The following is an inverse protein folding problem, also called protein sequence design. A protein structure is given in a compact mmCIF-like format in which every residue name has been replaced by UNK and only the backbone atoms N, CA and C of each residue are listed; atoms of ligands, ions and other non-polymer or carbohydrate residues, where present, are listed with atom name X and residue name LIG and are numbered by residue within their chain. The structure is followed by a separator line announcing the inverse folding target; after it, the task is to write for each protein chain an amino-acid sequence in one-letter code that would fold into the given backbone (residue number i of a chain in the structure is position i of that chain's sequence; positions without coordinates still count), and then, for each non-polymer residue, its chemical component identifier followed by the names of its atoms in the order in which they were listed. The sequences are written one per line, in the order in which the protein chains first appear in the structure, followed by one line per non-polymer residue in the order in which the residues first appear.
data_IF_606388505821
#
_entry.id   IF_606388505821
#
_cell.length_a   1.000
_cell.length_b   1.000
_cell.length_c   1.000
_cell.angle_alpha   90.00
_cell.angle_beta   90.00
_cell.angle_gamma   90.00
#
_symmetry.space_group_name_H-M   'P 1'
#
loop_
_entity.id
_entity.type
_entity.pdbx_description
1 polymer ?
#
# COMPACT_ATOMS: atom_id res chain seq x y z
N UNK A 1 -20.60 -4.07 13.25
CA UNK A 1 -20.34 -5.15 14.26
C UNK A 1 -18.84 -5.88 13.77
N UNK A 2 -18.11 -5.64 15.22
CA UNK A 2 -16.80 -6.82 14.97
C UNK A 2 -17.33 -8.30 14.23
N UNK A 3 -16.67 -8.64 13.47
CA UNK A 3 -17.13 -9.90 12.65
C UNK A 3 -16.43 -10.76 13.72
N UNK A 4 -17.15 -11.90 14.48
CA UNK A 4 -16.53 -12.76 15.51
C UNK A 4 -16.19 -14.02 14.41
N UNK A 5 -14.76 -14.16 14.26
CA UNK A 5 -13.86 -15.40 13.78
C UNK A 5 -14.55 -16.97 14.23
N UNK A 6 -14.73 -17.50 13.63
CA UNK A 6 -15.39 -19.09 13.89
C UNK A 6 -13.90 -19.66 14.42
N UNK A 7 -13.45 -19.77 15.61
CA UNK A 7 -12.63 -19.93 16.05
C UNK A 7 -12.31 -21.76 16.19
N UNK A 8 -12.92 -22.19 16.54
CA UNK A 8 -13.01 -23.91 16.81
C UNK A 8 -12.65 -24.62 15.04
N UNK A 9 -13.81 -24.14 13.89
CA UNK A 9 -12.83 -24.33 13.19
C UNK A 9 -11.44 -24.28 12.41
N UNK A 10 -11.18 -23.27 12.38
CA UNK A 10 -10.04 -22.85 12.24
C UNK A 10 -8.81 -23.22 13.40
N UNK A 11 -9.19 -23.38 14.49
CA UNK A 11 -8.02 -23.86 15.11
C UNK A 11 -7.87 -25.04 14.90
N UNK A 12 -8.70 -25.85 14.26
CA UNK A 12 -8.55 -27.54 14.62
C UNK A 12 -7.90 -27.91 13.22
N UNK A 13 -8.53 -26.73 11.99
CA UNK A 13 -7.83 -26.98 10.49
C UNK A 13 -6.40 -26.59 10.64
N UNK A 14 -5.80 -25.96 11.65
CA UNK A 14 -4.29 -25.23 11.36
C UNK A 14 -3.78 -26.24 12.72
N UNK A 15 -4.72 -26.89 13.60
CA UNK A 15 -3.71 -27.97 14.28
C UNK A 15 -3.19 -27.07 15.47
N UNK A 16 -3.81 -25.56 15.79
CA UNK A 16 -3.25 -24.73 16.47
C UNK A 16 -3.79 -24.69 17.90
N UNK A 17 -4.40 -25.81 18.48
CA UNK A 17 -4.76 -26.30 19.91
C UNK A 17 -5.82 -25.43 20.54
N UNK A 18 -6.57 -25.02 21.46
CA UNK A 18 -7.48 -24.73 22.03
C UNK A 18 -7.28 -23.23 22.57
N UNK A 19 -8.37 -22.01 22.09
CA UNK A 19 -8.48 -20.63 22.13
C UNK A 19 -8.19 -20.38 23.77
N UNK A 20 -7.04 -19.76 24.14
CA UNK A 20 -7.44 -19.32 25.38
C UNK A 20 -7.47 -17.51 25.75
N UNK A 21 -7.00 -17.12 24.30
CA UNK A 21 -7.39 -15.03 24.05
C UNK A 21 -7.71 -15.17 22.77
N UNK A 22 -8.55 -14.26 22.69
CA UNK A 22 -8.94 -13.87 20.94
C UNK A 22 -9.11 -12.38 21.22
N UNK A 23 -8.53 -11.38 20.45
CA UNK A 23 -8.07 -9.99 20.85
C UNK A 23 -8.49 -9.28 19.40
N UNK A 24 -8.81 -7.88 18.76
CA UNK A 24 -8.56 -7.70 17.78
C UNK A 24 -7.42 -6.75 18.08
N UNK A 25 -6.91 -6.88 16.60
CA UNK A 25 -5.59 -6.14 16.46
C UNK A 25 -5.60 -4.56 15.94
N UNK A 26 -5.52 -2.99 16.64
CA UNK A 26 -5.63 -2.38 16.31
C UNK A 26 -4.91 -1.75 15.66
N UNK A 27 -3.93 -2.26 15.44
CA UNK A 27 -2.94 -1.14 14.57
C UNK A 27 -3.03 -2.10 13.17
N UNK A 28 -3.59 -0.87 12.25
CA UNK A 28 -3.62 -0.99 10.76
C UNK A 28 -5.14 -0.49 10.06
N UNK A 29 -4.94 -0.11 9.00
CA UNK A 29 -6.07 1.30 8.68
C UNK A 29 -7.29 0.03 8.31
N UNK A 30 -6.93 -0.88 8.39
CA UNK A 30 -8.22 -2.10 7.50
C UNK A 30 -8.25 -3.67 8.03
N UNK A 31 -8.18 -3.58 9.56
CA UNK A 31 -7.91 -4.61 10.05
C UNK A 31 -9.09 -5.29 10.57
N UNK A 32 -9.52 -6.36 9.67
CA UNK A 32 -10.20 -7.59 11.02
C UNK A 32 -9.30 -8.83 10.76
N UNK A 33 -8.16 -8.34 11.96
CA UNK A 33 -7.18 -9.25 12.48
C UNK A 33 -7.13 -9.21 14.12
N UNK A 34 -6.55 -10.45 14.02
CA UNK A 34 -6.95 -10.65 15.42
C UNK A 34 -5.73 -11.72 16.04
N UNK A 35 -5.15 -11.39 17.28
CA UNK A 35 -4.01 -11.91 18.04
C UNK A 35 -4.77 -12.92 18.95
N UNK A 36 -4.19 -14.15 18.47
CA UNK A 36 -4.78 -15.50 19.39
C UNK A 36 -3.86 -15.64 20.03
N UNK A 37 -4.28 -16.21 21.47
CA UNK A 37 -3.42 -16.99 22.69
C UNK A 37 -3.81 -18.66 22.67
N UNK A 38 -3.43 -19.67 22.34
CA UNK A 38 -3.88 -20.90 22.38
C UNK A 38 -2.89 -21.72 22.88
N UNK A 39 -3.27 -23.18 23.44
CA UNK A 39 -2.58 -23.74 24.26
C UNK A 39 -1.73 -24.47 23.33
N UNK A 40 -1.16 -23.97 22.27
CA UNK A 40 -0.06 -24.34 21.64
C UNK A 40 0.82 -23.01 20.91
N UNK A 41 0.50 -21.84 21.14
CA UNK A 41 1.08 -21.02 21.24
C UNK A 41 0.58 -19.64 20.86
N UNK A 42 1.13 -18.78 20.01
CA UNK A 42 1.13 -17.26 20.09
C UNK A 42 0.62 -17.51 18.17
N UNK A 43 -0.64 -16.58 18.08
CA UNK A 43 -1.05 -16.38 16.45
C UNK A 43 -1.71 -14.78 16.23
N UNK A 44 -1.32 -14.47 14.80
CA UNK A 44 -1.96 -13.85 14.40
C UNK A 44 -3.25 -13.89 13.05
N UNK A 45 -4.61 -14.04 13.53
CA UNK A 45 -5.29 -14.28 12.78
C UNK A 45 -5.74 -13.35 11.56
N UNK A 46 -6.23 -13.40 10.22
CA UNK A 46 -6.34 -12.79 9.54
C UNK A 46 -7.79 -13.14 8.65
N UNK A 47 -8.32 -12.10 8.63
CA UNK A 47 -9.70 -12.24 7.94
C UNK A 47 -9.96 -11.50 6.28
N UNK A 48 -9.78 -12.05 5.46
CA UNK A 48 -9.13 -11.92 3.70
C UNK A 48 -10.95 -11.14 3.99
N UNK A 49 -11.46 -9.86 4.07
CA UNK A 49 -12.54 -9.74 3.78
C UNK A 49 -12.90 -8.83 2.52
N UNK A 50 -11.77 -8.15 1.63
CA UNK A 50 -12.01 -6.93 0.77
C UNK A 50 -12.02 -7.89 -0.73
N UNK A 51 -13.16 -7.83 -1.30
CA UNK A 51 -13.73 -8.42 -2.28
C UNK A 51 -12.32 -8.57 -3.63
N UNK A 52 -12.07 -7.86 -3.67
CA UNK A 52 -10.94 -7.41 -4.63
C UNK A 52 -9.66 -8.40 -4.49
N UNK A 53 -9.03 -8.94 -2.69
CA UNK A 53 -8.41 -9.92 -2.57
C UNK A 53 -8.28 -10.80 -1.88
N UNK A 54 -9.65 -11.40 -1.49
CA UNK A 54 -10.47 -12.08 -0.92
C UNK A 54 -10.17 -13.71 -1.55
N UNK A 55 -9.87 -13.65 -3.15
CA UNK A 55 -10.45 -14.95 -3.58
C UNK A 55 -8.96 -15.54 -2.96
N UNK A 56 -9.84 -17.34 -2.79
CA UNK A 56 -8.99 -18.33 -2.14
C UNK A 56 -7.41 -18.65 -2.91
N UNK A 57 -7.80 -18.19 -4.01
CA UNK A 57 -6.87 -18.84 -5.22
C UNK A 57 -6.00 -17.96 -5.08
N UNK A 58 -6.02 -16.48 -5.12
CA UNK A 58 -5.02 -15.49 -4.99
C UNK A 58 -4.23 -15.31 -3.67
N UNK A 59 -5.13 -15.30 -2.91
CA UNK A 59 -4.21 -15.74 -1.44
C UNK A 59 -3.58 -16.69 -1.32
N UNK A 60 -3.43 -18.11 -1.90
CA UNK A 60 -2.66 -19.20 -1.79
C UNK A 60 -1.77 -18.93 -2.78
N UNK A 61 -1.73 -18.09 -3.98
CA UNK A 61 -0.34 -17.65 -4.60
C UNK A 61 0.56 -16.58 -3.60
N UNK A 62 -0.19 -15.88 -2.89
CA UNK A 62 0.85 -14.79 -2.21
C UNK A 62 1.35 -15.67 -1.28
N UNK A 63 0.71 -16.45 -0.71
CA UNK A 63 1.17 -17.97 0.69
C UNK A 63 2.45 -18.18 0.00
N UNK A 64 2.49 -18.68 -1.44
CA UNK A 64 3.42 -19.87 -1.85
C UNK A 64 4.69 -18.53 -2.43
N UNK A 65 4.47 -17.42 -2.20
CA UNK A 65 5.40 -16.60 -2.59
C UNK A 65 6.37 -16.03 -1.72
N UNK A 66 5.20 -15.83 -0.25
CA UNK A 66 5.97 -15.70 1.07
C UNK A 66 6.51 -16.54 1.48
N UNK A 67 6.40 -17.80 1.10
CA UNK A 67 6.91 -18.69 1.74
C UNK A 67 8.51 -19.07 1.08
N UNK A 68 8.15 -18.75 -0.49
CA UNK A 68 9.75 -19.02 -1.29
C UNK A 68 10.62 -18.12 -0.79
N UNK A 69 9.78 -16.93 0.20
CA UNK A 69 10.92 -15.68 -0.32
C UNK A 69 11.62 -16.04 1.37
N UNK A 70 10.37 -16.68 2.52
CA UNK A 70 11.08 -17.06 3.41
C UNK A 70 12.19 -17.65 3.24
N UNK A 71 12.44 -18.82 2.35
CA UNK A 71 13.11 -19.92 2.47
C UNK A 71 14.25 -19.52 1.20
N UNK A 72 14.67 -17.57 0.97
CA UNK A 72 15.55 -17.50 1.19
C UNK A 72 15.75 -16.28 1.62
N UNK A 73 15.74 -16.40 2.86
CA UNK A 73 16.30 -15.52 4.05
C UNK A 73 15.25 -14.39 4.10
N UNK A 74 14.03 -14.22 3.34
CA UNK A 74 13.74 -12.46 3.15
C UNK A 74 12.73 -12.22 4.51
N UNK A 75 12.89 -11.42 5.32
CA UNK A 75 11.87 -11.51 6.74
C UNK A 75 10.99 -11.19 6.32
N UNK A 76 10.08 -12.43 6.36
CA UNK A 76 8.49 -12.21 5.93
C UNK A 76 7.94 -13.31 7.18
N UNK A 77 6.37 -13.50 6.93
CA UNK A 77 5.56 -14.22 7.80
C UNK A 77 4.57 -14.84 7.05
N UNK A 78 4.91 -16.16 6.38
CA UNK A 78 4.57 -16.77 5.87
C UNK A 78 3.42 -17.61 6.96
N UNK A 79 2.22 -18.81 6.53
CA UNK A 79 1.08 -18.60 7.16
C UNK A 79 1.38 -19.75 8.02
N UNK A 80 0.72 -20.56 8.73
CA UNK A 80 0.53 -21.78 8.73
C UNK A 80 0.13 -22.88 7.29
N UNK A 81 0.30 -23.91 7.33
CA UNK A 81 -0.43 -25.27 6.81
C UNK A 81 -1.12 -25.66 7.46
N UNK A 82 -2.52 -25.80 7.01
CA UNK A 82 -3.79 -26.73 7.65
C UNK A 82 -3.39 -28.20 7.27
N UNK A 83 -4.08 -29.33 8.23
CA UNK A 83 -4.55 -30.40 7.86
C UNK A 83 -4.22 -30.84 6.64
N UNK A 84 -4.91 -30.09 5.87
CA UNK A 84 -5.51 -30.03 4.45
C UNK A 84 -4.26 -30.07 3.47
N UNK A 85 -3.39 -29.60 4.33
CA UNK A 85 -2.25 -29.05 3.57
C UNK A 85 -2.28 -27.73 2.69
N UNK A 86 -3.43 -27.24 2.76
CA UNK A 86 -3.96 -25.59 2.24
C UNK A 86 -3.45 -24.57 3.27
N UNK A 87 -2.93 -23.29 2.95
CA UNK A 87 -2.80 -22.54 3.93
C UNK A 87 -4.02 -21.29 3.90
N UNK A 88 -5.39 -21.76 3.40
CA UNK A 88 -6.19 -20.67 3.43
C UNK A 88 -7.40 -21.48 3.77
N UNK A 89 -8.45 -20.74 4.91
CA UNK A 89 -9.50 -21.90 5.55
C UNK A 89 -10.69 -20.91 5.26
N UNK A 90 -11.49 -21.96 4.31
CA UNK A 90 -12.65 -20.89 3.90
C UNK A 90 -14.41 -21.48 5.30
N UNK A 91 -14.54 -20.81 5.89
CA UNK A 91 -15.47 -21.11 6.45
C UNK A 91 -17.02 -20.05 6.57
N UNK A 92 -17.78 -20.33 6.54
CA UNK A 92 -18.81 -20.17 6.21
C UNK A 92 -19.10 -18.37 5.26
N UNK A 93 -18.41 -18.83 4.09
CA UNK A 93 -18.05 -17.98 3.10
C UNK A 93 -17.18 -17.12 3.11
N UNK A 94 -15.98 -16.69 4.14
CA UNK A 94 -14.96 -15.98 4.68
C UNK A 94 -13.83 -16.91 4.28
N UNK A 95 -12.70 -16.15 3.91
CA UNK A 95 -11.34 -17.00 3.55
C UNK A 95 -10.93 -16.41 5.25
N UNK A 96 -9.74 -16.87 5.68
CA UNK A 96 -8.96 -16.87 6.89
C UNK A 96 -7.43 -17.58 6.38
N UNK A 97 -6.45 -16.98 6.87
CA UNK A 97 -5.16 -17.26 6.88
C UNK A 97 -4.29 -17.50 8.31
N UNK A 98 -4.11 -18.32 9.00
CA UNK A 98 -3.33 -18.22 10.41
C UNK A 98 -1.86 -18.38 10.26
N UNK A 99 -1.44 -16.77 10.74
CA UNK A 99 0.09 -16.89 10.64
C UNK A 99 0.82 -16.98 12.05
N UNK A 100 2.07 -17.02 12.35
CA UNK A 100 2.87 -17.10 13.31
C UNK A 100 2.38 -15.91 13.77
N UNK A 101 2.68 -15.75 15.38
CA UNK A 101 3.08 -14.31 15.49
C UNK A 101 4.07 -13.78 16.19
N UNK A 102 4.61 -12.48 15.28
CA UNK A 102 5.93 -12.32 14.94
C UNK A 102 5.60 -10.97 16.07
N UNK A 103 7.22 -11.01 17.10
CA UNK A 103 7.54 -10.39 18.35
C UNK A 103 8.16 -9.35 17.62
N UNK A 104 7.71 -7.87 17.53
CA UNK A 104 8.52 -6.57 17.20
C UNK A 104 7.25 -5.35 17.41
N UNK A 105 7.61 -4.37 16.93
CA UNK A 105 6.52 -3.18 16.49
C UNK A 105 7.30 -2.33 15.57
N UNK A 106 6.34 -1.60 15.26
CA UNK A 106 6.54 -0.40 14.05
C UNK A 106 7.55 0.29 14.21
N UNK A 107 8.07 0.99 13.23
CA UNK A 107 8.55 2.31 13.28
C UNK A 107 8.64 3.10 12.11
N UNK A 108 8.20 4.94 12.28
CA UNK A 108 7.68 5.74 11.53
C UNK A 108 10.13 5.97 11.31
N UNK A 109 9.45 6.16 9.67
CA UNK A 109 11.24 6.81 9.26
C UNK A 109 11.63 7.99 10.07
N UNK A 110 10.80 8.80 10.56
CA UNK A 110 11.49 10.07 11.78
C UNK A 110 12.52 8.93 12.31
N UNK A 111 12.30 7.95 13.00
CA UNK A 111 12.65 7.30 14.29
C UNK A 111 14.06 6.46 13.58
N UNK A 112 14.80 6.39 12.60
CA UNK A 112 15.36 5.78 11.54
C UNK A 112 16.55 6.70 11.15
N UNK A 113 17.90 6.33 11.75
CA UNK A 113 18.82 6.74 11.11
C UNK A 113 19.83 6.89 9.57
N UNK A 114 20.33 7.38 8.93
CA UNK A 114 20.95 7.40 7.79
C UNK A 114 21.21 5.82 7.12
N UNK A 115 21.88 5.13 8.44
CA UNK A 115 22.13 3.46 8.44
C UNK A 115 21.50 2.52 8.21
N UNK A 116 20.17 2.85 8.70
CA UNK A 116 18.91 2.26 8.78
C UNK A 116 18.10 2.39 7.65
N UNK A 117 17.79 4.11 7.10
CA UNK A 117 17.66 4.03 6.01
C UNK A 117 17.67 3.25 4.51
N UNK A 118 19.28 3.34 4.51
CA UNK A 118 19.93 2.85 3.63
C UNK A 118 20.04 0.96 3.86
N UNK A 119 19.79 0.12 4.86
CA UNK A 119 18.92 -1.36 4.95
C UNK A 119 17.38 -1.38 4.57
N UNK A 120 16.74 -0.21 4.75
CA UNK A 120 15.62 -0.14 4.90
C UNK A 120 15.26 -0.38 2.98
N UNK A 121 16.50 0.56 2.20
CA UNK A 121 16.08 0.95 0.65
C UNK A 121 17.10 -0.59 0.09
N UNK A 122 17.81 -0.98 1.09
CA UNK A 122 18.61 -1.99 -0.17
C UNK A 122 17.43 -3.74 0.23
N UNK A 123 16.70 -3.59 1.48
CA UNK A 123 15.82 -4.47 1.78
C UNK A 123 14.46 -4.53 0.61
N UNK A 124 14.33 -3.60 0.47
CA UNK A 124 13.50 -3.48 -0.86
C UNK A 124 13.65 -4.14 -2.35
N UNK A 125 14.61 -3.05 -2.17
CA UNK A 125 15.36 -3.65 -4.11
C UNK A 125 15.70 -5.41 -3.89
N UNK A 126 16.52 -5.53 -2.23
CA UNK A 126 16.12 -7.40 -2.48
C UNK A 126 14.86 -8.25 -2.65
N UNK A 127 13.64 -7.35 -1.96
CA UNK A 127 12.72 -8.08 -2.22
C UNK A 127 12.06 -8.01 -3.83
N UNK A 128 12.14 -7.10 -3.96
CA UNK A 128 12.23 -6.92 -5.58
C UNK A 128 12.78 -7.61 -6.78
N UNK A 129 14.23 -7.90 -6.45
CA UNK A 129 14.71 -8.63 -6.98
C UNK A 129 14.63 -10.38 -7.07
N UNK A 130 14.13 -10.68 -5.75
CA UNK A 130 13.63 -12.13 -5.48
C UNK A 130 12.28 -12.37 -5.72
N UNK A 131 11.64 -11.64 -5.79
CA UNK A 131 10.30 -11.65 -6.37
C UNK A 131 10.14 -11.76 -7.98
N UNK A 132 10.91 -11.56 -8.82
CA UNK A 132 11.03 -12.05 -9.84
C UNK A 132 11.74 -13.22 -10.06
N UNK A 133 12.53 -13.91 -9.30
CA UNK A 133 12.46 -15.15 -9.33
C UNK A 133 11.87 -16.49 -8.63
N UNK A 134 11.01 -15.88 -7.60
CA UNK A 134 9.79 -16.61 -6.77
C UNK A 134 8.34 -16.90 -7.56
N UNK A 135 8.14 -15.54 -8.00
CA UNK A 135 6.92 -15.50 -8.91
C UNK A 135 6.81 -16.27 -10.45
N UNK A 136 5.70 -16.11 -11.04
CA UNK A 136 5.49 -16.74 -12.49
C UNK A 136 6.03 -15.93 -13.33
N UNK A 137 6.84 -16.44 -14.31
CA UNK A 137 7.33 -14.98 -15.98
C UNK A 137 6.52 -14.56 -16.06
N UNK A 138 6.12 -13.34 -16.22
CA UNK A 138 5.19 -12.41 -16.76
C UNK A 138 5.17 -13.10 -18.49
N UNK A 139 3.85 -13.30 -18.57
CA UNK A 139 3.28 -13.00 -20.03
C UNK A 139 3.52 -12.53 -20.70
N UNK A 140 4.49 -12.15 -21.83
CA UNK A 140 4.33 -11.30 -22.93
C UNK A 140 2.86 -10.56 -23.32
N UNK A 141 3.18 -9.26 -22.71
CA UNK A 141 1.66 -8.50 -22.58
C UNK A 141 1.75 -8.44 -24.61
N UNK A 142 0.69 -8.70 -25.24
CA UNK A 142 0.50 -8.98 -26.38
C UNK A 142 -0.06 -8.04 -26.71
N UNK A 143 -0.09 -7.17 -27.90
CA UNK A 143 -0.63 -6.37 -27.76
C UNK A 143 -2.32 -6.01 -28.29
N UNK A 144 -2.70 -4.97 -27.19
CA UNK A 144 -4.78 -4.93 -27.48
C UNK A 144 -4.61 -4.97 -28.68
N UNK A 145 -5.35 -5.94 -29.64
CA UNK A 145 -6.01 -5.69 -30.97
C UNK A 145 -7.63 -5.29 -30.10
N UNK A 146 -7.62 -3.96 -30.81
CA UNK A 146 -9.15 -2.93 -30.50
C UNK A 146 -10.24 -4.04 -30.71
N UNK A 147 -11.09 -4.36 -29.89
CA UNK A 147 -12.26 -4.96 -30.57
C UNK A 147 -13.35 -3.99 -29.86
N UNK A 148 -14.51 -3.70 -31.04
CA UNK A 148 -15.37 -2.62 -30.90
C UNK A 148 -16.35 -3.54 -30.01
N UNK A 149 -16.92 -2.61 -29.00
CA UNK A 149 -17.45 -2.47 -28.16
C UNK A 149 -19.08 -2.62 -28.30
N UNK A 150 -19.81 -3.45 -28.12
CA UNK A 150 -21.20 -3.82 -29.11
C UNK A 150 -22.25 -3.13 -27.21
N UNK A 151 -23.14 -2.08 -28.04
CA UNK A 151 -23.21 -1.23 -27.06
C UNK A 151 -24.68 -2.65 -26.39
N UNK A 152 -24.96 -1.99 -25.12
CA UNK A 152 -26.28 -2.49 -24.22
C UNK A 152 -26.74 -1.35 -23.01
N UNK A 153 -27.89 -1.89 -23.53
CA UNK A 153 -28.99 -1.16 -22.29
C UNK A 153 -29.03 -1.72 -20.72
N UNK A 154 -28.77 -1.05 -19.79
CA UNK A 154 -29.65 -1.19 -18.20
C UNK A 154 -29.73 -2.44 -18.03
N UNK A 155 -29.06 -2.15 -16.81
CA UNK A 155 -28.40 -3.33 -15.67
C UNK A 155 -27.98 -2.81 -14.33
N UNK A 156 -29.02 -2.81 -13.61
CA UNK A 156 -29.26 -2.39 -12.07
C UNK A 156 -27.37 -2.69 -11.10
N UNK A 157 -26.91 -2.09 -10.90
CA UNK A 157 -25.38 -1.98 -9.94
C UNK A 157 -25.54 -2.26 -8.87
N UNK A 158 -25.20 -3.70 -8.34
CA UNK A 158 -25.25 -3.72 -6.83
C UNK A 158 -23.55 -3.16 -6.10
N UNK A 159 -23.97 -2.77 -4.87
CA UNK A 159 -22.84 -2.00 -4.65
C UNK A 159 -21.61 -2.98 -3.74
N UNK A 160 -20.70 -3.09 -4.54
CA UNK A 160 -19.27 -3.35 -3.64
C UNK A 160 -18.62 -2.56 -3.75
N UNK A 161 -17.19 -2.60 -2.43
CA UNK A 161 -16.42 -1.58 -1.61
C UNK A 161 -14.97 -1.82 -2.44
N UNK A 162 -15.06 -0.59 -2.54
CA UNK A 162 -13.10 -0.31 -3.40
C UNK A 162 -12.17 0.40 -1.94
N UNK A 163 -12.13 -0.15 -1.24
CA UNK A 163 -11.41 0.19 0.20
C UNK A 163 -9.52 0.07 0.65
N UNK A 164 -9.26 -0.87 -0.50
CA UNK A 164 -7.67 -1.16 -0.44
C UNK A 164 -7.12 -0.25 -1.48
N UNK A 165 -7.89 -0.49 -3.14
CA UNK A 165 -7.10 0.50 -3.98
C UNK A 165 -6.65 1.71 -3.69
N UNK A 166 -7.61 2.50 -3.21
CA UNK A 166 -7.50 3.94 -3.49
C UNK A 166 -6.24 4.48 -2.64
N UNK A 167 -5.75 3.78 -1.66
CA UNK A 167 -5.18 4.24 -0.89
C UNK A 167 -3.70 4.71 -1.11
N UNK A 168 -3.38 3.64 -2.01
CA UNK A 168 -1.78 3.58 -3.25
C UNK A 168 -1.77 3.67 -4.87
N UNK A 169 -2.87 5.13 -5.16
CA UNK A 169 -3.39 5.11 -6.20
C UNK A 169 -4.10 3.91 -7.21
N UNK A 170 -5.69 3.50 -7.02
CA UNK A 170 -6.06 2.75 -7.64
C UNK A 170 -5.96 2.84 -9.13
N UNK A 171 -5.25 1.03 -9.76
CA UNK A 171 -5.38 0.87 -11.18
C UNK A 171 -4.64 1.27 -11.89
N UNK A 172 -3.60 1.05 -12.24
CA UNK A 172 -3.31 0.84 -13.61
C UNK A 172 -2.94 -0.75 -14.25
N UNK A 173 -3.27 -1.30 -14.73
CA UNK A 173 -2.95 -2.51 -15.38
C UNK A 173 -1.83 -2.50 -15.83
N UNK A 174 -0.80 -2.81 -16.11
CA UNK A 174 0.61 -2.90 -16.78
C UNK A 174 0.45 -2.54 -18.22
N UNK A 175 0.54 -1.32 -18.22
CA UNK A 175 0.98 -0.04 -19.26
C UNK A 175 -0.28 1.45 -18.51
N UNK A 176 -0.03 1.30 -17.43
CA UNK A 176 -0.58 2.53 -16.32
C UNK A 176 -0.61 3.84 -17.37
N UNK A 177 -1.64 4.39 -17.67
CA UNK A 177 -2.17 5.55 -17.73
C UNK A 177 -2.11 6.66 -16.25
N UNK A 178 -1.28 7.39 -16.86
CA UNK A 178 -0.87 8.79 -15.82
C UNK A 178 -2.41 9.47 -15.59
N UNK A 179 -2.70 9.43 -13.90
CA UNK A 179 -4.00 10.46 -13.91
C UNK A 179 -4.60 11.39 -14.79
N UNK A 180 -5.53 11.57 -15.06
CA UNK A 180 -6.28 13.02 -16.12
C UNK A 180 -6.74 13.93 -15.26
N UNK A 181 -6.12 15.25 -15.88
CA UNK A 181 -6.47 16.57 -14.82
C UNK A 181 -8.16 16.81 -15.27
N UNK A 182 -8.49 16.65 -16.11
CA UNK A 182 -9.82 16.75 -16.44
C UNK A 182 -10.68 16.07 -15.42
N UNK A 183 -10.52 14.54 -15.28
CA UNK A 183 -11.30 13.65 -13.85
C UNK A 183 -11.03 14.32 -12.87
N UNK A 184 -9.98 14.67 -12.76
CA UNK A 184 -9.29 15.30 -11.41
C UNK A 184 -10.12 16.78 -10.91
N UNK A 185 -10.01 17.16 -11.97
CA UNK A 185 -11.26 18.78 -11.59
C UNK A 185 -12.71 18.47 -11.26
N UNK A 186 -13.25 17.65 -12.04
CA UNK A 186 -14.65 17.19 -11.64
C UNK A 186 -14.48 16.23 -10.03
N UNK A 187 -13.74 15.94 -10.00
CA UNK A 187 -13.71 15.01 -8.40
C UNK A 187 -13.29 16.46 -7.12
N UNK A 188 -12.32 17.33 -7.49
CA UNK A 188 -12.51 18.71 -6.56
C UNK A 188 -13.31 19.24 -6.30
N UNK A 189 -14.42 19.63 -7.89
CA UNK A 189 -15.13 20.45 -7.63
C UNK A 189 -16.51 19.47 -6.37
N UNK A 190 -16.43 18.31 -7.06
CA UNK A 190 -17.55 17.13 -6.28
C UNK A 190 -17.03 17.30 -4.67
N UNK A 191 -16.30 17.48 -4.11
CA UNK A 191 -15.09 17.20 -3.01
C UNK A 191 -15.39 18.47 -1.99
N UNK A 192 -15.40 19.59 -2.93
CA UNK A 192 -15.74 20.81 -2.54
C UNK A 192 -16.81 21.34 -2.17
N UNK A 193 -18.03 20.50 -2.74
CA UNK A 193 -19.17 21.00 -2.81
C UNK A 193 -19.60 20.05 -2.00
N UNK A 194 -19.34 18.67 -1.21
CA UNK A 194 -19.21 17.92 0.29
C UNK A 194 -18.21 18.79 1.30
N UNK A 195 -17.50 19.41 1.30
CA UNK A 195 -16.65 19.94 2.09
C UNK A 195 -17.91 21.16 2.58
N UNK A 196 -18.45 21.86 1.58
CA UNK A 196 -19.35 23.05 1.83
C UNK A 196 -21.08 22.54 2.23
N UNK A 197 -21.12 21.15 2.39
CA UNK A 197 -22.41 20.65 3.14
C UNK A 197 -21.92 19.68 3.96
N UNK A 198 -21.13 19.70 4.50
CA UNK A 198 -20.76 18.57 5.65
C UNK A 198 -20.63 19.29 7.07
N UNK A 199 -21.44 19.13 8.28
CA UNK A 199 -22.25 19.26 9.00
C UNK A 199 -22.09 18.47 10.57
N UNK A 200 -21.53 19.07 11.29
CA UNK A 200 -21.34 20.58 11.88
C UNK A 200 -19.98 20.50 11.12
N UNK A 201 -19.90 22.03 10.67
CA UNK A 201 -18.62 21.64 9.98
C UNK A 201 -17.33 22.20 10.35
N UNK A 202 -16.01 21.91 10.77
CA UNK A 202 -14.80 21.87 11.70
C UNK A 202 -13.61 22.16 10.56
N UNK A 203 -12.82 22.10 11.84
CA UNK A 203 -11.26 22.59 11.46
C UNK A 203 -11.02 21.98 9.91
N UNK A 204 -11.33 20.55 9.89
CA UNK A 204 -10.59 19.90 9.16
C UNK A 204 -11.38 20.32 7.76
N UNK A 205 -12.86 20.49 8.20
CA UNK A 205 -13.36 21.33 6.65
C UNK A 205 -12.68 22.62 5.81
N UNK A 206 -12.37 23.25 6.56
CA UNK A 206 -11.93 24.56 6.53
C UNK A 206 -9.99 24.07 5.82
N UNK A 207 -9.30 22.78 6.39
CA UNK A 207 -7.95 22.46 5.53
C UNK A 207 -8.27 22.11 4.52
N UNK A 208 -9.32 21.24 4.24
CA UNK A 208 -10.09 20.41 3.22
C UNK A 208 -10.33 21.33 1.76
N UNK A 209 -10.92 22.32 2.36
CA UNK A 209 -11.12 23.37 1.01
C UNK A 209 -10.13 23.96 0.98
N UNK A 210 -9.20 24.80 1.97
CA UNK A 210 -7.66 25.55 1.20
C UNK A 210 -7.05 23.94 0.04
N UNK A 211 -7.10 23.03 1.05
CA UNK A 211 -5.84 22.09 0.30
C UNK A 211 -6.47 21.77 -1.11
N UNK A 212 -8.05 21.86 -1.21
CA UNK A 212 -8.56 21.27 -2.62
C UNK A 212 -8.29 22.68 -3.18
N UNK A 213 -8.41 23.97 -3.24
CA UNK A 213 -8.60 25.09 -3.80
C UNK A 213 -6.96 25.16 -4.52
N UNK A 214 -6.39 24.92 -3.51
CA UNK A 214 -3.99 24.85 -3.76
C UNK A 214 -3.96 23.89 -4.64
N UNK A 215 -4.83 22.87 -4.62
CA UNK A 215 -4.57 21.69 -5.43
C UNK A 215 -4.94 22.04 -7.00
N UNK A 216 -5.90 22.64 -7.27
CA UNK A 216 -6.90 23.11 -8.85
C UNK A 216 -5.43 23.96 -9.19
N UNK A 217 -4.89 25.08 -8.27
CA UNK A 217 -4.07 25.71 -9.11
C UNK A 217 -2.62 25.37 -9.63
N UNK A 218 -2.29 24.33 -8.41
CA UNK A 218 -1.10 23.38 -8.84
C UNK A 218 -1.25 22.53 -10.11
N UNK A 219 -2.71 22.49 -10.46
CA UNK A 219 -2.89 21.42 -11.60
C UNK A 219 -2.90 22.01 -12.87
N UNK A 220 -3.50 23.28 -12.56
CA UNK A 220 -3.88 24.52 -13.21
C UNK A 220 -2.27 24.70 -14.22
N UNK A 221 -1.30 24.93 -13.22
CA UNK A 221 -0.10 25.50 -13.76
C UNK A 221 1.05 24.21 -14.45
N UNK A 222 0.36 23.06 -13.94
CA UNK A 222 1.44 22.26 -14.50
C UNK A 222 0.60 21.27 -15.10
N UNK A 223 -0.69 21.09 -15.56
CA UNK A 223 -1.20 20.16 -16.76
C UNK A 223 -0.26 19.64 -17.66
N UNK A 224 0.38 20.61 -18.00
CA UNK A 224 1.70 20.35 -19.34
C UNK A 224 2.16 19.08 -18.99
N UNK A 225 2.50 19.19 -17.71
CA UNK A 225 3.30 18.08 -16.95
C UNK A 225 3.61 16.33 -16.81
N UNK A 226 2.17 16.39 -17.21
CA UNK A 226 1.51 15.25 -17.45
C UNK A 226 2.34 13.71 -17.90
N UNK A 227 3.03 13.24 -17.07
CA UNK A 227 3.55 11.74 -17.28
C UNK A 227 3.27 11.32 -18.65
N UNK A 228 3.75 10.67 -19.64
CA UNK A 228 3.31 9.83 -20.82
C UNK A 228 3.32 8.27 -20.36
N UNK A 229 2.34 7.82 -21.20
CA UNK A 229 2.21 6.23 -20.95
C UNK A 229 3.85 5.08 -20.32
N UNK A 230 3.54 4.19 -19.64
CA UNK A 230 4.69 3.54 -19.48
C UNK A 230 5.55 3.28 -18.77
N UNK A 231 6.69 2.62 -18.37
CA UNK A 231 6.86 2.25 -17.40
C UNK A 231 7.99 0.74 -16.83
N UNK A 232 8.89 0.72 -16.75
CA UNK A 232 9.38 -0.55 -16.41
C UNK A 232 8.54 -1.27 -15.02
N UNK A 233 7.99 -2.57 -15.17
CA UNK A 233 7.10 -3.08 -14.74
C UNK A 233 7.51 -4.25 -13.99
N UNK A 234 7.47 -5.00 -13.09
CA UNK A 234 7.52 -6.02 -12.12
C UNK A 234 6.96 -6.16 -10.84
N UNK A 235 7.52 -7.63 -10.24
CA UNK A 235 6.38 -7.66 -9.04
C UNK A 235 7.19 -7.44 -8.06
N UNK A 236 5.84 -6.51 -7.44
CA UNK A 236 6.00 -5.56 -6.00
C UNK A 236 5.72 -6.62 -5.12
N UNK A 237 5.57 -5.63 -3.70
CA UNK A 237 4.95 -5.59 -2.22
C UNK A 237 3.41 -5.29 -2.80
N UNK A 238 3.48 -3.62 -3.57
CA UNK A 238 2.07 -3.45 -3.97
C UNK A 238 1.68 -2.62 -2.50
N UNK A 239 2.36 -2.57 -1.45
CA UNK A 239 1.64 -1.49 0.04
C UNK A 239 2.85 -1.50 0.89
N UNK A 240 4.02 -1.52 0.56
CA UNK A 240 5.18 -1.38 1.22
C UNK A 240 5.60 -0.07 2.11
N UNK A 241 4.97 0.07 3.20
CA UNK A 241 4.87 1.34 4.23
C UNK A 241 5.56 0.92 5.84
N UNK A 242 5.50 1.97 6.76
CA UNK A 242 5.82 1.67 8.08
C UNK A 242 4.97 0.53 8.73
N UNK A 243 3.53 0.76 8.81
CA UNK A 243 2.92 -0.14 9.43
C UNK A 243 2.77 -1.65 8.57
N UNK A 244 3.57 -1.79 7.18
CA UNK A 244 3.95 -3.81 7.22
C UNK A 244 5.15 -3.73 6.84
N UNK A 245 6.08 -2.53 8.59
CA UNK A 245 7.44 -3.63 8.25
C UNK A 245 7.24 -3.59 10.04
N UNK A 246 7.84 -4.68 10.79
CA UNK A 246 8.24 -4.99 12.15
C UNK A 246 9.96 -4.57 12.45
N UNK A 247 9.83 -4.20 13.43
CA UNK A 247 11.78 -4.08 13.64
C UNK A 247 11.41 -4.84 14.92
N UNK A 248 12.30 -5.47 15.41
CA UNK A 248 12.59 -6.79 16.40
C UNK A 248 13.13 -5.40 17.95
N UNK A 249 12.49 -6.02 18.91
CA UNK A 249 12.74 -5.37 19.76
C UNK A 249 14.17 -5.29 20.38
N UNK A 250 14.82 -6.35 20.41
CA UNK A 250 16.19 -6.77 20.64
C UNK A 250 17.27 -6.26 20.09
N UNK A 251 16.75 -6.03 18.80
CA UNK A 251 17.86 -5.53 17.65
C UNK A 251 17.23 -4.17 16.77
N UNK A 252 16.65 -3.09 17.38
CA UNK A 252 15.65 -2.77 16.84
C UNK A 252 16.02 -2.12 15.17
N UNK A 253 17.00 -1.92 15.04
CA UNK A 253 17.92 -1.69 12.79
C UNK A 253 17.39 -3.44 12.13
N UNK A 254 16.94 -4.38 12.64
CA UNK A 254 16.86 -5.43 11.90
C UNK A 254 15.34 -5.87 11.95
N UNK A 255 14.66 -5.68 10.55
CA UNK A 255 13.24 -6.00 10.46
C UNK A 255 12.96 -7.48 10.66
N UNK A 256 11.57 -7.79 11.87
CA UNK A 256 11.31 -9.09 12.05
C UNK A 256 10.86 -9.64 10.80
N UNK A 257 10.24 -8.91 10.24
CA UNK A 257 8.84 -8.94 9.21
C UNK A 257 8.52 -8.24 8.38
N UNK A 258 8.48 -8.53 6.85
CA UNK A 258 7.18 -7.54 5.79
C UNK A 258 5.67 -8.50 6.27
N UNK A 259 5.16 -7.70 6.80
CA UNK A 259 3.53 -8.01 6.59
C UNK A 259 3.19 -7.43 5.50
N UNK A 260 1.34 -8.33 5.36
CA UNK A 260 0.40 -7.47 4.60
C UNK A 260 0.84 -7.29 2.88
N UNK A 261 0.85 -8.82 2.55
CA UNK A 261 1.27 -9.48 0.52
C UNK A 261 -0.33 -9.29 0.08
N UNK A 262 -0.65 -8.62 0.00
CA UNK A 262 -2.40 -8.65 -0.48
C UNK A 262 -2.37 -7.82 -1.76
N UNK A 263 -1.71 -7.32 -1.88
CA UNK A 263 -1.60 -6.09 -3.30
C UNK A 263 0.24 -6.62 -4.03
N UNK A 264 0.15 -7.83 -3.66
CA UNK A 264 1.34 -8.28 -4.65
C UNK A 264 1.36 -8.73 -5.90
N UNK A 265 1.67 -7.99 -6.46
CA UNK A 265 1.36 -7.87 -8.10
C UNK A 265 2.43 -7.63 -9.17
N UNK A 266 2.04 -7.18 -10.25
CA UNK A 266 3.23 -6.75 -11.44
C UNK A 266 2.76 -4.90 -11.53
N UNK A 267 3.80 -4.24 -10.36
CA UNK A 267 3.66 -3.18 -10.96
C UNK A 267 4.65 -2.42 -11.20
N UNK A 268 4.87 -1.02 -11.59
CA UNK A 268 6.24 -0.29 -11.66
C UNK A 268 7.01 -0.51 -10.15
N UNK A 269 8.13 -0.78 -10.37
CA UNK A 269 8.85 -0.87 -9.14
C UNK A 269 9.35 -0.17 -8.75
N UNK A 270 10.37 1.19 -9.44
CA UNK A 270 10.82 2.26 -8.88
C UNK A 270 9.95 3.12 -8.29
N UNK A 271 8.68 2.76 -8.77
CA UNK A 271 7.51 3.97 -7.94
C UNK A 271 6.55 3.46 -6.75
N UNK A 272 6.95 1.98 -6.55
CA UNK A 272 6.78 1.41 -5.24
C UNK A 272 7.79 2.52 -4.48
N UNK A 273 8.91 1.95 -4.90
CA UNK A 273 10.55 2.58 -3.73
C UNK A 273 10.33 3.92 -3.71
N UNK A 274 9.62 5.33 -4.83
CA UNK A 274 9.40 6.52 -4.43
C UNK A 274 8.21 6.36 -3.40
N UNK A 275 7.08 6.20 -3.96
CA UNK A 275 5.76 5.65 -2.56
C UNK A 275 6.26 5.38 -1.26
N UNK A 276 7.12 4.42 -1.17
CA UNK A 276 7.57 3.97 0.11
C UNK A 276 8.28 4.95 1.17
N UNK A 277 9.41 5.59 0.17
CA UNK A 277 10.26 6.93 0.71
C UNK A 277 9.25 8.04 1.10
N UNK A 278 7.93 8.20 0.30
CA UNK A 278 7.56 9.31 0.48
C UNK A 278 6.78 9.21 1.99
N UNK A 279 5.99 7.84 2.15
CA UNK A 279 5.15 7.60 3.69
C UNK A 279 5.94 7.50 4.87
N UNK A 280 7.52 6.31 4.35
CA UNK A 280 8.48 6.70 5.67
C UNK A 280 9.03 8.01 5.51
N UNK A 281 9.24 8.94 5.17
CA UNK A 281 9.99 10.22 5.44
C UNK A 281 9.44 11.83 5.04
N UNK A 282 8.35 11.42 5.23
CA UNK A 282 7.32 12.54 5.18
C UNK A 282 7.22 13.03 6.92
N UNK A 283 7.55 13.92 7.09
CA UNK A 283 7.37 14.78 8.24
C UNK A 283 5.96 15.72 8.88
N UNK A 284 5.47 15.98 9.80
CA UNK A 284 4.70 16.07 9.94
C UNK A 284 3.70 17.82 9.55
N UNK A 285 5.16 18.65 9.02
CA UNK A 285 4.66 19.85 8.18
C UNK A 285 5.01 19.63 6.97
N UNK A 286 4.81 18.29 6.11
CA UNK A 286 4.60 18.20 5.17
C UNK A 286 5.68 18.46 4.21
N UNK A 287 6.89 17.76 4.54
CA UNK A 287 8.18 17.92 3.89
C UNK A 287 8.74 16.72 4.00
N UNK A 288 9.64 16.27 2.80
CA UNK A 288 10.44 15.15 3.07
C UNK A 288 11.83 15.10 3.49
N UNK A 289 12.42 14.37 3.78
CA UNK A 289 13.62 14.40 5.05
C UNK A 289 14.37 13.59 3.77
N UNK A 290 15.08 14.63 2.88
CA UNK A 290 15.62 14.76 2.28
C UNK A 290 17.39 13.95 2.22
N UNK A 291 18.04 13.83 3.37
CA UNK A 291 18.69 13.07 4.13
C UNK A 291 18.44 11.25 4.08
N UNK A 292 17.57 11.72 4.57
CA UNK A 292 16.90 10.04 4.54
C UNK A 292 16.92 9.21 3.76
N UNK A 293 15.95 10.18 2.55
CA UNK A 293 15.87 9.76 1.05
C UNK A 293 16.42 9.78 0.19
N UNK A 294 18.03 9.88 0.38
CA UNK A 294 18.91 9.67 -0.48
C UNK A 294 19.50 8.68 0.54
N UNK A 295 20.30 8.68 1.61
CA UNK A 295 20.37 6.99 2.19
C UNK A 295 19.26 6.07 1.47
N UNK A 296 18.41 6.44 1.76
CA UNK A 296 17.30 4.95 1.50
C UNK A 296 17.34 4.58 -0.01
N UNK A 297 17.44 5.84 -1.41
CA UNK A 297 17.38 5.50 -2.48
C UNK A 297 18.52 4.90 -3.32
N UNK A 298 19.59 5.63 -3.02
CA UNK A 298 21.21 5.10 -3.23
C UNK A 298 20.88 3.15 -2.87
N UNK A 299 20.34 3.25 -1.97
CA UNK A 299 20.70 1.72 -1.24
C UNK A 299 19.87 0.90 -2.75
N UNK A 300 18.69 0.80 -2.21
CA UNK A 300 17.63 0.54 -3.29
C UNK A 300 17.72 0.04 -4.64
N UNK A 301 18.77 1.78 -5.54
CA UNK A 301 19.07 1.32 -6.80
C UNK A 301 20.42 0.71 -6.86
N UNK A 302 21.60 0.11 -5.94
CA UNK A 302 22.64 -0.80 -6.39
C UNK A 302 21.46 -2.29 -5.76
N UNK A 303 20.88 -2.25 -4.78
CA UNK A 303 20.35 -3.97 -4.85
C UNK A 303 19.09 -4.52 -5.97
N UNK A 304 18.56 -2.96 -6.19
CA UNK A 304 16.97 -3.21 -7.35
C UNK A 304 17.77 -3.41 -9.12
N UNK A 305 19.27 -2.67 -9.23
CA UNK A 305 19.81 -2.50 -10.74
C UNK A 305 19.22 -1.44 -11.25
N UNK A 306 18.30 -0.37 -10.30
CA UNK A 306 17.32 0.45 -11.14
C UNK A 306 18.33 1.71 -11.15
N UNK A 307 17.73 2.37 -12.64
CA UNK A 307 19.10 3.43 -13.34
C UNK A 307 18.34 4.69 -12.78
N UNK A 308 19.36 5.37 -12.64
CA UNK A 308 18.68 7.12 -12.36
C UNK A 308 17.76 7.78 -12.73
N UNK A 309 17.91 7.47 -14.17
CA UNK A 309 16.66 7.63 -15.22
C UNK A 309 15.67 7.24 -15.07
N UNK A 310 15.10 5.86 -14.41
CA UNK A 310 14.45 5.21 -14.33
C UNK A 310 13.24 5.62 -12.38
N UNK A 311 14.20 5.91 -11.84
CA UNK A 311 13.60 6.59 -10.46
C UNK A 311 13.40 8.02 -10.84
N UNK A 312 14.11 8.83 -11.59
CA UNK A 312 13.69 10.00 -12.04
C UNK A 312 11.99 10.09 -12.72
N UNK A 313 11.98 8.72 -13.55
CA UNK A 313 10.68 9.15 -13.99
C UNK A 313 9.42 8.43 -13.07
N UNK A 314 10.29 7.79 -11.83
CA UNK A 314 9.58 7.40 -11.40
C UNK A 314 8.89 8.75 -10.24
N UNK A 315 9.77 9.22 -9.74
CA UNK A 315 9.74 10.82 -9.03
C UNK A 315 8.67 10.97 -9.35
N UNK A 316 8.82 11.74 -10.88
CA UNK A 316 7.51 12.78 -11.56
C UNK A 316 6.61 11.74 -11.62
N UNK A 317 6.25 10.51 -12.12
CA UNK A 317 4.76 9.67 -11.69
C UNK A 317 4.24 9.98 -10.25
N UNK A 318 5.42 9.67 -9.53
CA UNK A 318 4.10 9.53 -8.22
C UNK A 318 4.15 11.31 -7.77
N UNK A 319 4.53 12.00 -8.24
CA UNK A 319 4.49 13.85 -7.82
C UNK A 319 3.09 13.85 -8.47
N UNK A 320 3.34 13.53 -9.93
CA UNK A 320 2.12 13.53 -10.74
C UNK A 320 0.99 12.91 -9.71
N UNK A 321 0.75 11.05 -9.43
CA UNK A 321 -0.10 10.58 -8.89
C UNK A 321 -0.77 11.59 -6.99
N UNK A 322 0.55 11.97 -6.67
CA UNK A 322 -0.07 12.88 -5.35
C UNK A 322 -0.70 13.81 -5.51
N UNK A 323 -0.08 14.73 -6.65
CA UNK A 323 -1.06 16.00 -7.44
C UNK A 323 -2.73 15.93 -7.30
N UNK A 324 -3.02 14.46 -8.25
CA UNK A 324 -3.84 14.22 -8.52
C UNK A 324 -4.87 13.31 -7.29
N UNK A 325 -4.15 13.03 -6.33
CA UNK A 325 -4.46 12.03 -5.20
C UNK A 325 -5.24 12.68 -3.95
N UNK A 326 -7.12 12.16 -3.91
CA UNK A 326 -7.48 12.58 -2.89
C UNK A 326 -8.55 11.35 -1.96
N UNK A 327 -7.73 10.67 -2.14
CA UNK A 327 -8.66 9.21 -1.18
C UNK A 327 -8.86 9.89 0.00
N UNK A 328 -8.12 10.10 0.70
CA UNK A 328 -8.65 10.77 2.20
C UNK A 328 -9.71 11.64 2.25
N UNK A 329 -10.23 12.45 1.70
CA UNK A 329 -11.34 13.09 1.16
C UNK A 329 -12.27 12.22 0.63
N UNK A 330 -12.02 11.61 -0.35
CA UNK A 330 -13.39 10.50 -0.65
C UNK A 330 -13.99 9.16 0.57
N UNK A 331 -12.57 9.22 1.41
CA UNK A 331 -13.05 8.23 2.72
C UNK A 331 -14.08 9.11 3.50
N UNK A 332 -13.81 10.14 3.86
CA UNK A 332 -14.30 11.31 4.97
C UNK A 332 -15.88 11.36 4.28
N UNK A 333 -15.60 11.84 3.00
CA UNK A 333 -16.89 12.68 2.42
C UNK A 333 -17.99 11.74 1.82
N UNK A 334 -17.74 10.72 1.45
CA UNK A 334 -18.25 9.49 0.39
C UNK A 334 -18.79 8.49 1.41
N UNK A 335 -17.59 8.23 2.10
CA UNK A 335 -17.70 6.81 3.14
C UNK A 335 -18.20 7.32 4.61
N UNK A 336 -17.82 8.45 5.41
CA UNK A 336 -17.53 9.02 6.45
C UNK A 336 -16.78 8.26 7.59
N UNK A 337 -15.74 7.66 6.73
CA UNK A 337 -14.75 6.82 7.06
C UNK A 337 -13.31 8.25 7.78
N UNK A 338 -13.40 8.37 8.97
CA UNK A 338 -12.36 9.14 9.65
C UNK A 338 -11.15 8.72 10.25
N UNK A 339 -10.77 7.25 10.06
CA UNK A 339 -9.75 6.60 10.67
C UNK A 339 -8.21 7.77 9.97
N UNK A 340 -8.21 7.96 8.71
CA UNK A 340 -6.87 8.60 7.38
C UNK A 340 -6.90 10.05 8.54
N UNK A 341 -7.75 10.50 9.00
CA UNK A 341 -7.89 11.85 8.80
C UNK A 341 -6.63 12.64 10.06
N UNK A 342 -6.22 12.02 10.78
CA UNK A 342 -4.87 12.53 11.16
C UNK A 342 -3.14 12.45 10.32
N UNK A 343 -3.89 11.73 9.25
CA UNK A 343 -2.60 11.93 8.04
C UNK A 343 -2.64 12.96 7.31
N UNK A 344 -4.14 13.27 7.18
CA UNK A 344 -4.43 14.35 6.13
C UNK A 344 -3.72 15.51 6.01
N UNK A 345 -3.68 16.57 6.78
CA UNK A 345 -2.55 17.51 6.82
C UNK A 345 -1.28 17.51 6.23
N UNK A 346 -0.15 16.25 7.03
CA UNK A 346 0.64 16.13 6.75
C UNK A 346 0.59 15.35 5.01
N UNK A 347 -0.28 14.84 4.71
CA UNK A 347 0.07 14.09 3.34
C UNK A 347 -0.68 15.37 2.05
N UNK A 348 -1.48 16.27 2.41
CA UNK A 348 -1.58 16.87 1.69
C UNK A 348 -1.08 18.44 1.28
N UNK A 349 -0.23 18.66 2.90
CA UNK A 349 0.71 19.80 2.81
C UNK A 349 2.02 19.10 1.73
N UNK A 350 2.26 17.77 1.61
CA UNK A 350 3.53 17.34 1.44
C UNK A 350 3.73 18.17 -0.18
N UNK A 351 2.95 17.65 -0.96
CA UNK A 351 2.72 17.82 -2.77
C UNK A 351 2.99 19.47 -2.69
N UNK A 352 2.70 20.23 -2.19
CA UNK A 352 2.23 21.54 -2.14
C UNK A 352 4.20 22.00 -2.13
N UNK A 353 4.67 21.68 -0.71
CA UNK A 353 6.27 21.39 -0.84
C UNK A 353 6.99 21.10 -1.74
N UNK A 354 6.63 19.39 -2.35
CA UNK A 354 6.87 18.88 -3.18
C UNK A 354 7.51 19.69 -4.79
N UNK A 355 6.30 20.20 -5.15
CA UNK A 355 6.29 21.01 -5.93
C UNK A 355 7.08 22.56 -6.59
N UNK A 356 7.69 22.61 -4.97
CA UNK A 356 8.12 23.85 -4.92
C UNK A 356 9.55 23.40 -5.02
N UNK A 357 9.63 22.03 -4.33
CA UNK A 357 11.49 21.60 -4.46
C UNK A 357 11.63 20.23 -5.19
N UNK A 358 10.51 20.74 -6.35
CA UNK A 358 10.90 19.58 -7.67
C UNK A 358 12.14 18.88 -7.56
N UNK A 359 13.36 20.09 -8.35
CA UNK A 359 14.63 19.45 -8.41
C UNK A 359 15.15 18.92 -7.24
N UNK A 360 14.87 19.47 -6.03
CA UNK A 360 15.93 18.71 -4.85
C UNK A 360 15.63 17.44 -4.66
N UNK A 361 14.22 16.98 -4.54
CA UNK A 361 13.36 15.75 -4.14
C UNK A 361 13.96 15.20 -5.49
N UNK A 362 14.11 15.32 -6.46
CA UNK A 362 14.21 14.19 -7.84
C UNK A 362 15.83 14.27 -7.45
N UNK A 363 16.53 15.04 -7.28
CA UNK A 363 17.80 14.79 -6.74
C UNK A 363 18.29 13.86 -5.51
N UNK A 364 17.83 13.95 -4.65
CA UNK A 364 17.40 12.94 -3.13
C UNK A 364 17.54 11.48 -3.73
N UNK A 365 16.36 11.14 -4.79
CA UNK A 365 16.49 10.04 -5.05
C UNK A 365 17.30 9.19 -6.59
N UNK A 366 17.97 10.37 -7.02
CA UNK A 366 18.64 10.18 -8.41
C UNK A 366 20.82 10.05 -8.04
N UNK A 367 20.51 11.04 -6.90
CA UNK A 367 21.60 11.31 -6.91
C UNK A 367 22.69 10.36 -5.56
#
# INVERSE_FOLDING_TARGET
MLHTPPLGPLLEQYAAGSVLACEPVDEGLLNRGYRLRTTRGRYFLKHHFDPETADPAAIARQHRATQRLADLGVPVAPPLTGRDGDTVAVVAGHAYALHPWIEGRHRHGGQLTAGQCARLGNLLGVVHALLERVMPPQEPVAPARRRPIPAQRGARETRGHPAAAEAVGASGTPGTESADPFRTFALIDDLLDRVRRHRPAGPFDALARHRLLERRGLLERHADRRPPRGGSVGWVHGDFHPYNVLYRDDVPEVPAAILDWDRLGVRPRAEEAVRAAVIFFVRPVGALDLAKVRSYARAYRRSAGAAPAELAAAVHRVWWERLNDFWMLRWRYERGDTRADPQFPAASALVVWWTREYDAVREAFVG
#
